data_IF_571322285029
#
_entry.id   IF_571322285029
#
_cell.length_a   1.000
_cell.length_b   1.000
_cell.length_c   1.000
_cell.angle_alpha   90.00
_cell.angle_beta   90.00
_cell.angle_gamma   90.00
#
_symmetry.space_group_name_H-M   'P 1'
#
loop_
_entity.id
_entity.type
_entity.pdbx_description
1 polymer ?
#
# COMPACT_ATOMS: atom_id res chain seq x y z
N UNK A 1 16.43 13.55 -24.94
CA UNK A 1 15.47 14.36 -25.17
C UNK A 1 14.97 14.45 -23.66
N UNK A 2 14.01 15.26 -23.10
CA UNK A 2 13.26 15.76 -21.57
C UNK A 2 12.60 14.09 -21.15
N UNK A 3 12.04 13.72 -20.15
CA UNK A 3 11.81 12.30 -20.20
C UNK A 3 11.34 12.44 -18.23
N UNK A 4 10.05 11.86 -18.67
CA UNK A 4 9.94 11.68 -17.04
C UNK A 4 10.66 10.30 -16.03
N UNK A 5 10.42 10.53 -14.91
CA UNK A 5 11.06 9.27 -14.18
C UNK A 5 10.59 7.80 -14.44
N UNK A 6 9.44 7.65 -14.88
CA UNK A 6 9.34 6.23 -15.26
C UNK A 6 9.88 5.43 -16.34
N UNK A 7 10.33 7.06 -18.01
CA UNK A 7 11.38 6.56 -18.66
C UNK A 7 12.45 6.26 -18.30
N UNK A 8 13.21 6.84 -17.20
CA UNK A 8 14.40 6.75 -17.18
C UNK A 8 14.66 5.55 -16.02
N UNK A 9 13.81 5.11 -15.46
CA UNK A 9 14.24 3.46 -14.93
C UNK A 9 13.74 3.09 -15.52
N UNK A 10 13.22 2.80 -16.67
CA UNK A 10 12.73 1.34 -17.38
C UNK A 10 13.90 1.60 -18.58
N UNK A 11 14.10 2.73 -19.42
CA UNK A 11 15.41 2.12 -20.12
C UNK A 11 16.91 2.04 -19.39
N UNK A 12 17.23 2.41 -17.89
CA UNK A 12 18.26 1.81 -16.90
C UNK A 12 17.74 0.51 -17.19
N UNK A 13 16.73 -0.46 -17.10
CA UNK A 13 16.39 -1.47 -16.44
C UNK A 13 16.63 -2.53 -18.03
N UNK A 14 16.22 -1.94 -18.97
CA UNK A 14 16.58 -2.29 -20.25
C UNK A 14 17.98 -2.14 -20.68
N UNK A 15 18.71 -1.48 -20.22
CA UNK A 15 20.15 -1.54 -21.03
C UNK A 15 19.87 -0.87 -21.88
N UNK A 16 19.28 0.14 -22.27
CA UNK A 16 18.63 1.57 -23.12
C UNK A 16 19.14 2.54 -22.96
N UNK A 17 19.59 3.78 -23.83
CA UNK A 17 20.00 4.52 -23.64
C UNK A 17 18.78 5.68 -23.23
N UNK A 18 17.86 5.59 -23.93
CA UNK A 18 16.45 6.08 -23.60
C UNK A 18 15.36 5.18 -23.97
N UNK A 19 14.30 5.41 -23.46
CA UNK A 19 12.83 4.87 -23.81
C UNK A 19 11.70 5.68 -24.07
N UNK A 20 10.78 5.76 -24.80
CA UNK A 20 9.44 6.80 -24.94
C UNK A 20 8.23 5.96 -24.30
N UNK A 21 7.47 6.66 -23.92
CA UNK A 21 5.98 6.45 -23.50
C UNK A 21 5.19 5.82 -24.75
N UNK A 22 4.74 4.19 -24.56
CA UNK A 22 4.27 3.36 -25.75
C UNK A 22 5.17 2.46 -25.75
N UNK A 23 6.63 2.84 -25.83
CA UNK A 23 7.69 1.36 -25.97
C UNK A 23 7.42 0.33 -25.63
N UNK A 24 7.27 -0.83 -25.60
CA UNK A 24 7.94 -2.15 -25.41
C UNK A 24 9.29 -2.30 -24.85
N UNK A 25 9.35 -2.68 -23.61
CA UNK A 25 10.67 -2.92 -23.29
C UNK A 25 10.72 -4.04 -22.63
N UNK A 26 11.58 -4.73 -22.25
CA UNK A 26 12.29 -6.35 -21.49
C UNK A 26 13.47 -5.50 -20.47
N UNK A 27 12.29 -5.46 -19.18
CA UNK A 27 13.24 -4.73 -18.06
C UNK A 27 13.78 -5.53 -17.41
N UNK A 28 15.02 -5.60 -16.86
CA UNK A 28 15.33 -6.57 -15.47
C UNK A 28 14.84 -6.26 -14.09
N UNK A 29 14.79 -6.92 -13.60
CA UNK A 29 13.58 -6.89 -11.98
C UNK A 29 14.77 -6.85 -11.15
N UNK A 30 14.71 -5.97 -10.44
CA UNK A 30 15.61 -5.99 -9.10
C UNK A 30 15.29 -6.50 -7.90
N UNK A 31 13.55 -6.59 -7.71
CA UNK A 31 12.81 -7.03 -6.25
C UNK A 31 12.00 -7.51 -7.20
N UNK A 32 11.64 -8.93 -6.66
CA UNK A 32 10.37 -9.57 -6.97
C UNK A 32 9.80 -10.21 -5.21
N UNK A 33 8.74 -9.53 -5.56
CA UNK A 33 7.81 -10.28 -4.30
C UNK A 33 6.90 -11.03 -4.41
N UNK A 34 6.48 -11.65 -3.77
CA UNK A 34 5.35 -12.55 -3.32
C UNK A 34 4.94 -12.95 -1.87
N UNK A 35 3.64 -13.31 -1.80
CA UNK A 35 3.37 -13.56 -0.27
C UNK A 35 2.81 -14.91 -0.15
N UNK A 36 1.88 -15.20 0.73
CA UNK A 36 1.17 -16.84 1.43
C UNK A 36 0.01 -16.96 0.74
N UNK A 37 -0.59 -15.95 0.07
CA UNK A 37 -2.02 -15.83 -0.63
C UNK A 37 -1.94 -16.44 -2.44
N UNK A 38 -0.67 -15.62 -2.84
CA UNK A 38 -0.61 -15.86 -4.36
C UNK A 38 0.74 -15.80 -4.87
N UNK A 39 1.42 -16.30 -3.88
CA UNK A 39 3.25 -17.56 -4.08
C UNK A 39 2.71 -18.77 -4.47
N UNK A 40 2.27 -19.38 -3.90
CA UNK A 40 1.33 -20.48 -4.27
C UNK A 40 0.91 -20.55 -5.47
N UNK A 41 0.38 -19.80 -6.58
CA UNK A 41 -0.21 -19.89 -7.85
C UNK A 41 1.27 -19.49 -8.47
N UNK A 42 2.24 -18.48 -7.56
CA UNK A 42 3.26 -18.23 -8.74
C UNK A 42 4.26 -19.58 -9.33
N UNK A 43 4.35 -20.51 -7.48
CA UNK A 43 4.63 -21.27 -7.53
C UNK A 43 4.51 -22.25 -8.82
N UNK A 44 2.80 -22.78 -8.33
CA UNK A 44 2.57 -23.77 -9.48
C UNK A 44 2.76 -23.71 -11.11
N UNK A 45 2.59 -22.47 -11.53
CA UNK A 45 3.01 -21.41 -12.61
C UNK A 45 4.50 -21.92 -13.18
N UNK A 46 5.03 -21.75 -11.87
CA UNK A 46 6.73 -21.83 -11.98
C UNK A 46 7.25 -23.37 -12.37
N UNK A 47 6.91 -24.00 -11.71
CA UNK A 47 6.65 -25.45 -12.18
C UNK A 47 6.19 -26.14 -13.54
N UNK A 48 4.70 -25.07 -13.61
CA UNK A 48 3.89 -25.83 -15.10
C UNK A 48 4.83 -24.98 -16.20
N UNK A 49 5.59 -23.62 -16.49
CA UNK A 49 6.71 -23.80 -17.43
C UNK A 49 8.01 -24.61 -17.01
N UNK A 50 8.20 -25.44 -16.33
CA UNK A 50 9.54 -26.45 -16.25
C UNK A 50 10.47 -25.77 -15.72
N UNK A 51 10.72 -25.06 -15.18
CA UNK A 51 11.56 -24.02 -14.72
C UNK A 51 11.60 -25.01 -13.26
N UNK A 52 13.54 -25.13 -13.41
CA UNK A 52 13.93 -25.40 -11.59
C UNK A 52 14.51 -25.35 -10.78
N UNK A 53 14.80 -23.97 -11.15
CA UNK A 53 15.76 -23.00 -10.37
C UNK A 53 15.49 -21.55 -10.69
N UNK A 54 14.75 -20.76 -9.68
CA UNK A 54 14.79 -18.88 -9.85
C UNK A 54 16.04 -18.38 -10.18
N UNK A 55 16.00 -17.36 -11.11
CA UNK A 55 17.17 -16.56 -11.57
C UNK A 55 18.09 -16.26 -10.27
N UNK A 56 17.67 -15.50 -9.78
CA UNK A 56 18.36 -15.13 -8.36
C UNK A 56 17.98 -15.01 -7.17
N UNK A 57 18.04 -15.89 -5.57
CA UNK A 57 17.43 -16.25 -4.84
C UNK A 57 17.40 -14.69 -3.66
N UNK A 58 18.17 -13.94 -3.88
CA UNK A 58 18.79 -12.82 -3.12
C UNK A 58 18.09 -11.80 -3.83
N UNK A 59 17.05 -11.51 -4.66
CA UNK A 59 16.05 -10.82 -5.22
C UNK A 59 15.05 -11.00 -5.26
N UNK A 60 14.53 -11.84 -4.40
CA UNK A 60 13.30 -12.47 -4.22
C UNK A 60 12.79 -12.59 -2.78
N UNK A 61 11.65 -11.59 -2.43
CA UNK A 61 10.83 -11.41 -1.12
C UNK A 61 10.06 -11.76 -0.70
N UNK A 62 9.87 -12.54 0.33
CA UNK A 62 8.45 -13.54 0.27
C UNK A 62 8.04 -13.08 1.80
N UNK A 63 7.28 -12.09 2.17
CA UNK A 63 6.78 -12.22 3.30
C UNK A 63 4.83 -13.24 3.61
N UNK A 64 4.71 -13.56 4.35
CA UNK A 64 3.70 -13.96 4.64
C UNK A 64 2.72 -13.00 5.91
N UNK A 65 1.74 -12.36 5.43
CA UNK A 65 1.25 -11.61 5.38
C UNK A 65 -0.68 -11.57 5.57
N UNK A 66 -1.31 -12.25 4.40
CA UNK A 66 -2.32 -12.00 4.19
C UNK A 66 -3.42 -13.35 5.18
N UNK A 67 -2.75 -14.10 4.77
CA UNK A 67 -3.34 -15.24 6.12
C UNK A 67 -2.95 -16.26 6.93
N UNK A 68 -2.39 -14.95 7.30
CA UNK A 68 -1.48 -15.48 9.10
C UNK A 68 -1.81 -14.70 10.25
N UNK A 69 -1.86 -15.98 11.46
CA UNK A 69 -1.83 -17.24 11.41
C UNK A 69 -2.88 -17.77 10.79
N UNK A 70 -2.50 -19.32 10.10
CA UNK A 70 -3.20 -19.52 9.08
C UNK A 70 -5.16 -19.76 10.16
N UNK A 71 -5.60 -19.08 9.07
CA UNK A 71 -7.19 -19.34 9.09
C UNK A 71 -7.79 -20.56 8.69
N UNK A 72 -7.22 -21.05 8.23
CA UNK A 72 -7.83 -22.56 7.41
C UNK A 72 -6.85 -23.49 7.03
N UNK A 73 -7.20 -24.61 6.44
CA UNK A 73 -6.59 -25.87 6.48
C UNK A 73 -5.92 -25.44 5.39
N UNK A 74 -6.57 -24.97 4.12
CA UNK A 74 -6.25 -24.98 2.56
C UNK A 74 -4.94 -23.43 3.00
N UNK A 75 -5.19 -22.73 3.90
CA UNK A 75 -4.37 -21.51 4.46
C UNK A 75 -2.78 -22.25 4.79
N UNK A 76 -2.75 -23.47 5.65
CA UNK A 76 -2.06 -23.65 6.14
C UNK A 76 -1.27 -24.69 5.12
N UNK A 77 -1.85 -25.52 4.15
CA UNK A 77 -1.52 -26.11 3.10
C UNK A 77 -0.78 -25.05 2.06
N UNK A 78 -1.38 -23.44 1.44
CA UNK A 78 -0.35 -22.91 1.13
C UNK A 78 1.09 -22.44 1.97
N UNK A 79 0.80 -22.91 3.07
CA UNK A 79 2.17 -22.26 3.80
C UNK A 79 3.11 -23.07 3.59
N UNK A 80 2.72 -24.23 3.68
CA UNK A 80 3.44 -25.53 3.29
C UNK A 80 4.48 -25.64 2.17
N UNK A 81 3.59 -25.38 0.86
CA UNK A 81 4.43 -25.15 -0.22
C UNK A 81 4.89 -23.69 -0.48
N UNK A 82 4.51 -22.76 0.38
CA UNK A 82 5.81 -21.58 0.17
C UNK A 82 6.76 -21.65 0.79
N UNK A 83 6.91 -22.98 2.20
CA UNK A 83 8.19 -22.56 2.98
C UNK A 83 8.99 -24.07 2.32
N UNK A 84 8.20 -24.57 1.60
CA UNK A 84 9.06 -26.15 0.62
C UNK A 84 9.74 -25.39 -0.50
N UNK A 85 8.94 -24.56 -1.19
CA UNK A 85 9.21 -23.46 -2.29
C UNK A 85 11.08 -22.55 -1.68
N UNK A 86 10.86 -22.22 -0.68
CA UNK A 86 11.63 -20.76 -0.09
C UNK A 86 13.38 -22.18 0.38
N UNK A 87 12.71 -23.01 1.05
CA UNK A 87 14.08 -23.88 1.02
C UNK A 87 14.56 -25.04 -0.28
N UNK A 88 13.69 -25.11 -0.86
CA UNK A 88 14.54 -25.80 -2.08
C UNK A 88 15.21 -24.50 -3.15
N UNK A 89 14.96 -23.31 -3.64
CA UNK A 89 15.15 -22.31 -4.14
C UNK A 89 16.64 -21.32 -3.09
N UNK A 90 16.03 -21.66 -2.06
CA UNK A 90 17.60 -21.33 -0.99
C UNK A 90 16.92 -19.59 -0.83
N UNK A 91 16.20 -19.45 -1.16
CA UNK A 91 15.57 -17.84 -0.83
C UNK A 91 15.68 -17.76 0.74
N UNK A 92 16.32 -16.42 0.65
CA UNK A 92 17.12 -15.66 2.15
C UNK A 92 15.82 -14.97 2.75
N UNK A 93 15.50 -14.03 1.78
CA UNK A 93 14.72 -12.89 2.05
C UNK A 93 12.89 -13.65 2.31
N UNK A 94 13.06 -14.43 3.57
CA UNK A 94 11.78 -14.71 3.77
C UNK A 94 11.53 -14.20 5.53
N UNK A 95 10.36 -14.00 4.96
CA UNK A 95 9.58 -13.12 6.06
C UNK A 95 8.51 -14.48 6.64
N UNK A 96 8.42 -15.19 7.81
CA UNK A 96 7.33 -15.95 7.80
C UNK A 96 6.16 -15.33 8.69
N UNK A 97 5.68 -15.70 9.35
CA UNK A 97 4.10 -15.43 10.16
C UNK A 97 5.13 -14.08 11.39
N UNK A 98 4.38 -12.80 11.62
CA UNK A 98 4.48 -12.08 12.96
C UNK A 98 5.31 -11.00 12.05
N UNK A 99 5.88 -10.76 11.12
CA UNK A 99 6.39 -9.58 10.27
C UNK A 99 6.23 -8.93 10.17
N UNK A 100 4.99 -9.04 9.54
CA UNK A 100 4.02 -7.46 8.92
C UNK A 100 3.76 -7.48 7.89
N UNK A 101 2.91 -6.58 7.01
CA UNK A 101 2.58 -6.76 5.67
C UNK A 101 3.72 -6.40 4.79
N UNK A 102 3.45 -6.93 3.72
CA UNK A 102 4.78 -7.06 2.84
C UNK A 102 4.57 -5.68 2.35
N UNK A 103 3.86 -4.86 1.78
CA UNK A 103 4.25 -3.09 1.69
C UNK A 103 4.71 -2.24 2.51
N UNK A 104 4.61 -2.60 4.12
CA UNK A 104 5.66 -2.34 4.97
C UNK A 104 6.39 -2.61 4.93
N UNK A 105 7.40 -3.97 5.20
CA UNK A 105 8.59 -4.75 5.67
C UNK A 105 9.26 -4.24 4.21
N UNK A 106 9.26 -4.28 2.99
CA UNK A 106 10.14 -4.24 2.26
C UNK A 106 10.70 -2.97 2.11
N UNK A 107 10.44 -1.87 2.57
CA UNK A 107 11.04 -0.58 2.44
C UNK A 107 11.46 -0.56 4.10
N UNK A 108 10.97 -1.10 5.30
CA UNK A 108 11.45 -1.19 5.91
C UNK A 108 12.70 -1.96 6.63
N UNK A 109 13.11 -2.88 5.80
CA UNK A 109 13.76 -4.02 6.23
C UNK A 109 14.83 -3.76 4.85
N UNK A 110 14.96 -2.67 3.93
CA UNK A 110 15.80 -1.83 2.88
C UNK A 110 15.72 -2.81 1.73
N UNK A 111 14.94 -3.53 1.55
CA UNK A 111 14.56 -4.15 0.32
C UNK A 111 14.19 -3.20 -1.06
N UNK A 112 14.12 -1.55 -0.87
CA UNK A 112 13.47 -0.71 -1.87
C UNK A 112 14.43 0.01 -1.76
N UNK A 113 15.22 0.74 -3.06
CA UNK A 113 15.87 2.01 -2.83
C UNK A 113 15.43 2.37 -4.57
N UNK A 114 15.77 3.75 -4.65
CA UNK A 114 15.47 4.74 -5.20
C UNK A 114 15.97 4.08 -7.25
N UNK A 115 15.82 4.78 -8.12
CA UNK A 115 15.66 4.14 -9.59
C UNK A 115 15.04 2.33 -9.52
N UNK A 116 15.38 1.57 -8.83
CA UNK A 116 14.61 0.28 -9.10
C UNK A 116 13.63 -0.25 -10.03
N UNK A 117 13.66 -1.31 -10.63
CA UNK A 117 12.71 -2.34 -10.57
C UNK A 117 11.97 -3.19 -10.05
N UNK A 118 10.67 -3.22 -9.16
CA UNK A 118 10.33 -4.03 -8.24
C UNK A 118 8.62 -4.19 -8.80
N UNK A 119 8.51 -5.32 -8.40
CA UNK A 119 7.09 -5.84 -8.95
C UNK A 119 6.64 -7.18 -7.99
N UNK A 120 5.72 -6.88 -7.55
CA UNK A 120 5.24 -8.30 -6.73
C UNK A 120 3.73 -8.27 -7.63
N UNK A 121 3.77 -9.63 -6.50
CA UNK A 121 2.25 -10.70 -7.20
C UNK A 121 0.68 -10.04 -5.96
N UNK A 122 1.14 -8.56 -6.35
CA UNK A 122 -0.27 -8.02 -5.39
C UNK A 122 -0.36 -6.73 -5.94
N UNK A 123 -1.45 -6.22 -5.96
CA UNK A 123 -1.92 -4.79 -6.61
C UNK A 123 -1.17 -3.55 -5.89
N UNK A 124 -0.98 -3.38 -4.80
CA UNK A 124 -0.57 -2.55 -4.14
C UNK A 124 1.39 -2.36 -4.28
N UNK A 125 1.79 -3.28 -4.70
CA UNK A 125 3.39 -3.16 -4.94
C UNK A 125 3.44 -1.69 -5.39
N UNK A 126 2.63 -0.85 -5.75
CA UNK A 126 3.41 0.80 -6.22
C UNK A 126 3.65 1.19 -4.88
N UNK A 127 3.26 0.93 -3.84
CA UNK A 127 3.57 1.32 -2.37
C UNK A 127 5.16 2.05 -2.43
N UNK A 128 6.06 1.04 -3.14
CA UNK A 128 7.43 0.86 -3.00
C UNK A 128 7.77 2.18 -3.64
N UNK A 129 7.11 3.24 -4.91
CA UNK A 129 7.31 4.41 -5.89
C UNK A 129 7.24 5.34 -4.75
N UNK A 130 7.11 5.05 -3.15
CA UNK A 130 7.18 6.33 -2.49
C UNK A 130 8.75 6.62 -2.01
N UNK A 131 9.40 5.97 -2.39
CA UNK A 131 11.13 5.93 -2.52
C UNK A 131 11.73 6.12 -3.48
N UNK A 132 11.39 6.23 -4.81
CA UNK A 132 11.57 6.27 -6.12
C UNK A 132 11.99 5.48 -7.07
N UNK A 133 11.22 4.41 -6.56
CA UNK A 133 11.05 2.96 -7.33
C UNK A 133 10.08 2.78 -8.05
N UNK A 134 10.34 2.05 -9.74
CA UNK A 134 9.38 2.00 -10.40
C UNK A 134 8.63 0.81 -9.85
N UNK A 135 7.60 0.66 -9.42
CA UNK A 135 6.74 -0.34 -8.49
C UNK A 135 5.85 -0.53 -8.83
N UNK A 136 5.66 -1.75 -9.19
CA UNK A 136 3.97 -2.30 -9.93
C UNK A 136 3.68 -4.06 -9.75
N UNK A 137 2.51 -3.91 -9.47
CA UNK A 137 1.68 -5.05 -9.41
C UNK A 137 1.73 -5.80 -10.86
N UNK A 138 2.01 -7.19 -10.53
CA UNK A 138 1.98 -8.45 -12.09
C UNK A 138 0.82 -9.12 -10.94
N UNK A 139 0.59 -10.37 -12.20
CA UNK A 139 -0.11 -11.38 -12.31
C UNK A 139 1.12 -13.09 -11.33
N UNK A 140 0.09 -13.45 -10.69
CA UNK A 140 0.83 -14.73 -10.47
C UNK A 140 1.78 -15.47 -11.51
N UNK A 141 0.89 -15.43 -12.79
CA UNK A 141 1.89 -16.46 -13.70
C UNK A 141 3.11 -15.68 -14.49
N UNK A 142 3.23 -13.95 -14.61
CA UNK A 142 3.99 -13.22 -14.73
C UNK A 142 4.81 -13.57 -13.92
N UNK A 143 4.56 -13.06 -12.34
CA UNK A 143 5.46 -13.86 -11.59
C UNK A 143 6.69 -14.77 -11.56
N UNK A 144 6.09 -16.27 -12.25
CA UNK A 144 6.54 -17.21 -12.63
C UNK A 144 7.53 -17.20 -13.17
N UNK A 145 7.08 -16.45 -14.19
CA UNK A 145 8.42 -15.57 -15.24
C UNK A 145 9.41 -15.40 -14.64
N UNK A 146 9.53 -14.24 -14.07
CA UNK A 146 9.91 -12.92 -13.34
C UNK A 146 11.03 -14.21 -12.76
N UNK A 147 10.36 -15.51 -11.68
CA UNK A 147 11.04 -16.20 -10.72
C UNK A 147 12.19 -17.10 -12.26
N UNK A 148 11.59 -17.12 -12.78
CA UNK A 148 12.53 -18.17 -14.45
C UNK A 148 13.56 -17.39 -14.81
N UNK A 149 13.23 -15.94 -15.21
CA UNK A 149 14.02 -15.10 -16.18
C UNK A 149 14.41 -14.24 -15.43
N UNK A 150 14.01 -13.27 -14.89
CA UNK A 150 14.56 -11.77 -13.66
C UNK A 150 14.27 -11.04 -14.36
N UNK A 151 13.53 -10.77 -15.03
CA UNK A 151 13.06 -9.58 -16.83
C UNK A 151 11.31 -10.03 -16.37
N UNK A 152 10.74 -8.68 -16.84
CA UNK A 152 9.77 -8.72 -17.93
C UNK A 152 9.41 -7.29 -18.95
N UNK A 153 8.52 -7.78 -19.39
CA UNK A 153 7.99 -6.81 -20.48
C UNK A 153 7.18 -5.83 -20.10
N UNK A 154 7.22 -4.75 -20.36
CA UNK A 154 6.87 -3.37 -19.82
C UNK A 154 6.24 -2.46 -21.11
N UNK A 155 4.99 -2.43 -21.77
CA UNK A 155 5.16 -1.01 -21.86
C UNK A 155 5.60 0.07 -20.99
N UNK A 156 5.93 1.24 -21.37
CA UNK A 156 6.78 2.76 -20.99
C UNK A 156 5.00 3.34 -20.87
N UNK A 157 5.09 3.54 -19.87
CA UNK A 157 3.98 4.05 -19.62
C UNK A 157 3.50 5.72 -19.81
N UNK A 158 2.62 6.46 -20.32
CA UNK A 158 2.27 7.95 -20.03
C UNK A 158 2.61 8.21 -18.32
N UNK A 159 2.84 9.81 -17.88
CA UNK A 159 2.87 9.98 -16.92
C UNK A 159 1.58 10.92 -16.50
N UNK A 160 0.75 10.64 -15.07
CA UNK A 160 0.35 12.37 -14.62
C UNK A 160 1.10 12.67 -13.41
N UNK A 161 1.47 13.66 -13.40
CA UNK A 161 2.25 13.98 -12.46
C UNK A 161 1.20 15.13 -11.81
N UNK A 162 0.48 15.08 -10.15
CA UNK A 162 -0.41 15.48 -9.30
C UNK A 162 0.84 16.37 -8.36
N UNK A 163 0.50 17.63 -9.17
CA UNK A 163 1.34 18.93 -8.38
C UNK A 163 0.45 19.68 -7.15
N UNK A 164 0.63 18.85 -5.82
CA UNK A 164 -0.66 19.26 -5.15
C UNK A 164 0.48 20.41 -3.79
N UNK A 165 -0.53 21.42 -3.39
CA UNK A 165 -0.51 22.57 -3.18
C UNK A 165 -1.35 23.02 -1.96
N UNK A 166 -0.65 23.50 -1.17
CA UNK A 166 -1.94 24.22 0.08
C UNK A 166 -1.11 23.28 1.25
N UNK A 167 -1.25 24.17 2.07
CA UNK A 167 -0.80 23.81 3.93
C UNK A 167 -2.16 22.79 4.46
N UNK A 168 -1.87 21.20 4.62
CA UNK A 168 -2.94 20.88 5.16
C UNK A 168 -3.69 21.31 6.71
N UNK A 169 -5.23 21.45 6.78
CA UNK A 169 -5.68 22.09 7.76
C UNK A 169 -5.90 20.75 9.36
N UNK A 170 -5.36 20.88 10.21
CA UNK A 170 -5.59 20.12 11.14
C UNK A 170 -6.68 18.67 11.02
N UNK A 171 -6.23 17.96 11.29
CA UNK A 171 -7.25 16.46 11.26
C UNK A 171 -7.21 16.22 9.83
N UNK A 172 -6.71 16.75 8.66
CA UNK A 172 -6.65 16.27 7.32
C UNK A 172 -5.18 15.57 7.14
N UNK A 173 -5.04 14.30 6.62
CA UNK A 173 -3.96 13.65 6.25
C UNK A 173 -3.95 12.92 5.13
N UNK A 174 -2.74 12.18 4.68
CA UNK A 174 -2.38 11.82 3.04
C UNK A 174 -3.67 11.03 2.77
N UNK A 175 -4.49 10.76 3.74
CA UNK A 175 -5.23 9.89 2.97
C UNK A 175 -6.75 10.09 2.61
N UNK A 176 -6.68 11.74 3.14
CA UNK A 176 -7.90 12.63 2.81
C UNK A 176 -7.47 13.07 1.25
N UNK A 177 -6.26 13.80 1.78
CA UNK A 177 -5.53 13.85 0.27
C UNK A 177 -5.45 13.00 -0.83
N UNK A 178 -4.91 11.53 -0.96
CA UNK A 178 -5.45 11.00 -2.01
C UNK A 178 -7.20 10.25 -2.34
N UNK A 179 -7.78 10.47 -1.38
CA UNK A 179 -9.01 10.23 -1.46
C UNK A 179 -9.94 11.39 -2.30
N UNK A 180 -9.43 12.74 -1.84
CA UNK A 180 -10.25 13.64 -2.57
C UNK A 180 -9.42 13.41 -4.48
N UNK A 181 -8.08 13.27 -4.08
CA UNK A 181 -8.07 13.46 -5.86
C UNK A 181 -8.39 12.19 -6.88
N UNK A 182 -8.32 10.85 -6.06
CA UNK A 182 -9.41 9.86 -6.56
C UNK A 182 -10.59 9.97 -6.95
N UNK A 183 -11.31 11.03 -6.40
CA UNK A 183 -12.85 11.47 -6.60
C UNK A 183 -12.84 12.66 -7.98
N UNK A 184 -11.93 13.32 -7.89
CA UNK A 184 -11.33 14.44 -8.92
C UNK A 184 -10.91 13.13 -10.58
N UNK A 185 -10.23 12.65 -10.29
CA UNK A 185 -10.21 11.84 -11.66
C UNK A 185 -10.67 10.77 -12.14
N UNK A 186 -11.40 9.68 -10.55
CA UNK A 186 -11.98 8.54 -10.66
C UNK A 186 -11.03 7.29 -10.96
N UNK A 187 -11.91 6.59 -10.84
CA UNK A 187 -10.88 4.86 -10.64
C UNK A 187 -10.65 4.69 -11.77
N UNK A 188 -10.71 5.46 -13.17
CA UNK A 188 -10.00 5.11 -14.35
C UNK A 188 -9.22 6.32 -14.89
N UNK A 189 -9.17 7.10 -14.04
CA UNK A 189 -8.47 8.57 -14.81
C UNK A 189 -6.83 8.13 -14.86
N UNK A 190 -6.09 7.35 -14.58
CA UNK A 190 -5.04 6.72 -14.66
C UNK A 190 -4.72 5.62 -15.05
N UNK A 191 -5.41 4.99 -16.04
CA UNK A 191 -5.49 3.46 -16.82
C UNK A 191 -4.29 3.30 -17.04
N UNK A 192 -3.50 2.62 -16.67
CA UNK A 192 -2.13 2.46 -17.23
C UNK A 192 -1.50 3.14 -17.05
N UNK A 193 -0.79 4.60 -16.49
CA UNK A 193 -0.07 5.40 -16.49
C UNK A 193 0.57 5.36 -15.12
N UNK A 194 1.84 5.89 -15.20
CA UNK A 194 2.47 6.23 -13.80
C UNK A 194 1.93 7.55 -13.26
N UNK A 195 1.47 7.53 -11.84
CA UNK A 195 1.41 8.44 -10.94
C UNK A 195 2.54 9.46 -10.39
N UNK A 196 2.61 10.14 -10.39
CA UNK A 196 3.93 10.91 -9.89
C UNK A 196 3.03 11.93 -8.97
N UNK A 197 3.56 11.95 -7.37
CA UNK A 197 2.98 12.83 -6.56
C UNK A 197 4.22 13.88 -6.58
N UNK A 198 3.30 15.11 -6.11
CA UNK A 198 4.39 16.32 -6.43
C UNK A 198 4.29 17.31 -5.80
N UNK A 199 4.85 18.76 -5.72
CA UNK A 199 4.53 19.99 -5.17
C UNK A 199 4.66 19.84 -3.59
N UNK A 200 4.83 21.32 -3.05
CA UNK A 200 4.53 21.74 -1.71
C UNK A 200 4.36 20.60 -0.32
N UNK A 201 2.82 20.35 -0.79
CA UNK A 201 1.97 19.73 0.12
C UNK A 201 3.01 18.29 0.38
N UNK A 202 3.43 17.44 -0.55
CA UNK A 202 3.95 16.39 -0.66
C UNK A 202 5.28 15.97 -0.40
N UNK A 203 6.19 17.41 -0.45
CA UNK A 203 7.83 17.54 -0.02
C UNK A 203 7.75 17.64 1.33
N UNK A 204 6.64 18.38 1.82
CA UNK A 204 6.56 18.18 3.60
C UNK A 204 5.70 17.31 4.16
N UNK A 205 5.52 16.04 3.76
CA UNK A 205 4.40 14.73 3.66
C UNK A 205 5.96 14.46 4.30
N UNK A 206 5.69 13.19 5.50
CA UNK A 206 6.33 12.17 6.05
C UNK A 206 6.83 10.85 4.78
N UNK A 207 7.69 9.95 5.16
CA UNK A 207 7.78 8.70 4.33
C UNK A 207 6.38 8.00 4.13
N UNK A 208 5.76 7.86 5.82
CA UNK A 208 4.92 7.27 5.82
C UNK A 208 3.74 7.89 4.86
N UNK A 209 3.44 9.27 4.50
CA UNK A 209 1.87 9.85 4.25
C UNK A 209 2.30 9.64 2.74
N UNK A 210 3.63 9.79 1.91
CA UNK A 210 3.81 9.34 0.42
C UNK A 210 3.55 8.26 0.31
N UNK A 211 3.60 6.62 1.17
CA UNK A 211 3.38 5.66 1.35
C UNK A 211 1.78 5.54 0.74
N UNK A 212 1.02 6.50 1.64
CA UNK A 212 -0.23 6.36 1.50
C UNK A 212 -0.48 6.92 0.15
N UNK A 213 -0.09 7.98 -0.38
CA UNK A 213 -0.36 8.40 -1.82
C UNK A 213 0.11 6.95 -3.02
N UNK A 214 1.38 6.47 -2.87
CA UNK A 214 1.89 5.74 -4.13
C UNK A 214 0.95 4.76 -3.61
N UNK A 215 0.72 4.63 -2.71
CA UNK A 215 -0.03 3.16 -2.53
C UNK A 215 -1.15 2.56 -2.94
N UNK A 216 -2.18 3.86 -3.19
CA UNK A 216 -3.77 4.13 -3.67
C UNK A 216 -4.02 4.71 -5.10
N UNK A 217 -2.50 4.92 -6.13
CA UNK A 217 -2.48 4.75 -7.16
C UNK A 217 -3.08 3.97 -8.28
N UNK A 218 -3.10 2.81 -7.93
CA UNK A 218 -3.30 1.61 -8.54
C UNK A 218 -5.25 1.87 -8.51
N UNK A 219 -5.77 2.48 -7.03
CA UNK A 219 -7.42 2.90 -7.57
C UNK A 219 -8.33 3.78 -8.10
N UNK A 220 -7.07 4.61 -8.67
CA UNK A 220 -7.19 5.39 -10.13
C UNK A 220 -6.84 4.49 -11.47
N UNK A 221 -6.55 3.28 -11.79
CA UNK A 221 -6.11 2.60 -12.45
C UNK A 221 -4.36 2.84 -12.78
N UNK A 222 -3.50 3.44 -12.29
CA UNK A 222 -2.45 3.78 -12.46
C UNK A 222 -1.28 2.64 -12.35
N UNK A 223 -0.19 2.39 -13.15
CA UNK A 223 0.14 1.04 -13.16
C UNK A 223 1.71 1.29 -12.32
N UNK A 224 2.14 2.36 -11.58
CA UNK A 224 2.93 2.86 -10.83
C UNK A 224 2.30 4.03 -9.75
N UNK A 225 2.61 4.46 -8.86
CA UNK A 225 2.85 5.06 -7.73
C UNK A 225 4.39 6.04 -7.50
N UNK A 226 4.22 6.93 -7.92
CA UNK A 226 5.87 7.85 -7.53
C UNK A 226 6.38 8.97 -6.77
N UNK A 227 7.04 9.17 -6.10
CA UNK A 227 7.65 10.29 -5.76
C UNK A 227 9.11 10.65 -5.74
N UNK A 228 9.49 11.66 -6.17
CA UNK A 228 10.55 12.21 -6.92
C UNK A 228 11.69 12.06 -5.26
N UNK A 229 12.54 11.05 -5.12
CA UNK A 229 13.50 11.05 -3.97
C UNK A 229 14.30 12.10 -3.58
N UNK A 230 13.68 12.96 -2.34
CA UNK A 230 14.36 13.70 -1.40
C UNK A 230 15.45 13.54 -0.70
N UNK A 231 15.59 14.48 -0.04
CA UNK A 231 16.85 14.27 1.47
C UNK A 231 15.75 13.16 2.52
N UNK A 232 14.80 13.18 3.02
CA UNK A 232 13.67 12.65 3.50
C UNK A 232 13.84 11.12 3.16
N UNK A 233 13.62 10.99 1.78
CA UNK A 233 14.07 9.88 1.22
C UNK A 233 15.32 9.01 1.36
N UNK A 234 16.04 9.82 1.10
CA UNK A 234 17.54 9.46 1.00
C UNK A 234 18.04 9.11 2.46
N UNK A 235 17.75 10.01 3.65
CA UNK A 235 18.22 9.28 5.17
C UNK A 235 16.90 8.00 5.14
N UNK A 236 16.07 7.73 4.52
CA UNK A 236 14.92 6.99 5.37
C UNK A 236 16.14 5.67 4.54
N UNK A 237 16.00 5.77 3.11
CA UNK A 237 17.27 4.43 2.60
C UNK A 237 18.38 4.23 3.12
N UNK A 238 19.03 4.97 3.34
CA UNK A 238 20.25 4.73 4.36
C UNK A 238 20.43 4.31 5.10
N UNK A 239 19.60 4.54 6.23
CA UNK A 239 19.62 3.81 7.65
C UNK A 239 18.86 2.91 7.46
N UNK A 240 18.48 2.14 6.58
CA UNK A 240 18.20 0.73 6.14
C UNK A 240 18.72 -0.53 5.16
N UNK A 241 19.53 0.21 3.88
CA UNK A 241 20.13 -0.36 2.88
C UNK A 241 21.27 0.10 2.60
N UNK A 242 22.28 -0.71 2.63
CA UNK A 242 23.42 -0.29 2.23
C UNK A 242 23.49 -0.82 0.28
N UNK A 243 22.42 -1.11 -0.07
CA UNK A 243 22.65 -0.95 -1.74
C UNK A 243 22.88 0.44 -2.55
N UNK A 244 23.79 -0.14 -3.73
CA UNK A 244 23.61 1.03 -4.44
C UNK A 244 22.27 1.93 -5.06
N UNK A 245 22.44 2.78 -5.20
CA UNK A 245 21.39 3.39 -5.76
C UNK A 245 21.31 4.35 -7.02
N UNK A 246 19.83 4.65 -7.93
CA UNK A 246 20.55 6.31 -8.40
C UNK A 246 19.04 6.73 -8.39
N UNK A 247 19.06 8.12 -8.02
CA UNK A 247 18.21 8.66 -7.73
C UNK A 247 17.71 9.69 -9.65
N UNK A 248 16.50 9.68 -9.86
CA UNK A 248 15.83 9.93 -11.05
C UNK A 248 14.96 10.83 -10.95
N UNK A 249 14.68 12.12 -11.77
CA UNK A 249 13.65 12.96 -11.39
C UNK A 249 12.94 12.93 -13.15
N UNK A 250 11.84 13.75 -12.90
CA UNK A 250 11.03 13.47 -13.80
C UNK A 250 11.68 15.09 -14.78
N UNK A 251 11.62 15.20 -15.92
CA UNK A 251 12.12 16.65 -16.55
C UNK A 251 10.77 16.99 -16.59
N UNK A 252 10.37 18.46 -16.57
CA UNK A 252 9.03 18.72 -16.54
C UNK A 252 8.62 19.24 -17.88
N UNK A 253 9.15 19.22 -18.68
CA UNK A 253 8.87 19.71 -20.29
C UNK A 253 9.17 18.40 -20.97
N UNK A 254 9.04 17.20 -20.37
CA UNK A 254 8.74 15.55 -21.07
C UNK A 254 7.66 16.05 -22.05
N UNK A 255 7.50 15.02 -22.65
CA UNK A 255 6.17 15.27 -24.09
C UNK A 255 5.45 14.36 -23.38
N UNK A 256 5.71 13.48 -22.39
CA UNK A 256 4.59 12.13 -21.75
C UNK A 256 4.37 12.78 -20.76
N UNK A 257 4.49 13.59 -20.21
CA UNK A 257 3.91 14.08 -18.83
C UNK A 257 2.79 15.37 -19.10
N UNK A 258 2.01 14.72 -18.27
CA UNK A 258 0.64 15.68 -17.94
C UNK A 258 0.44 15.95 -16.37
N UNK A 259 0.14 17.73 -16.58
CA UNK A 259 0.50 17.68 -15.11
C UNK A 259 -1.26 18.50 -14.67
N UNK A 260 -1.39 17.86 -13.93
CA UNK A 260 -2.57 17.93 -12.43
C UNK A 260 -2.48 18.69 -11.38
N UNK A 261 -2.82 19.99 -11.54
CA UNK A 261 -2.78 20.87 -10.48
C UNK A 261 -4.12 20.71 -9.28
N UNK A 262 -3.15 20.78 -7.63
CA UNK A 262 -4.50 20.03 -6.75
C UNK A 262 -4.34 20.97 -5.40
N UNK A 263 -5.25 21.40 -5.35
CA UNK A 263 -5.10 22.91 -4.14
C UNK A 263 -5.50 22.04 -3.23
N UNK A 264 -5.24 21.64 -1.92
CA UNK A 264 -5.58 20.98 -0.86
C UNK A 264 -5.87 22.05 0.34
N UNK A 265 -6.01 23.47 0.48
CA UNK A 265 -5.67 24.43 1.43
C UNK A 265 -7.58 24.25 2.19
N UNK A 266 -8.18 24.03 1.36
CA UNK A 266 -9.73 24.24 2.09
C UNK A 266 -10.17 22.62 2.27
N UNK A 267 -9.53 21.35 2.07
CA UNK A 267 -9.72 20.27 2.37
C UNK A 267 -9.85 19.51 3.81
N UNK A 268 -11.03 19.47 3.70
CA UNK A 268 -11.77 18.58 5.10
C UNK A 268 -11.19 17.09 5.20
N UNK A 269 -11.59 16.40 6.11
CA UNK A 269 -11.54 15.04 6.33
C UNK A 269 -12.39 13.91 4.93
N UNK A 270 -12.00 13.26 4.84
CA UNK A 270 -12.80 12.88 3.62
C UNK A 270 -13.16 11.24 4.09
N UNK A 271 -14.39 11.11 3.46
CA UNK A 271 -14.68 9.73 3.52
C UNK A 271 -15.13 8.81 1.91
N UNK A 272 -14.26 7.81 1.65
CA UNK A 272 -15.52 6.76 0.81
C UNK A 272 -16.03 6.13 1.25
N UNK A 273 -17.21 6.47 0.14
CA UNK A 273 -18.43 5.67 0.37
C UNK A 273 -18.60 4.60 -0.55
N UNK A 274 -19.43 3.59 -0.24
CA UNK A 274 -19.63 2.26 -0.61
C UNK A 274 -20.12 2.35 -1.76
N UNK A 275 -19.79 1.81 -3.16
CA UNK A 275 -18.82 0.78 -2.87
C UNK A 275 -18.28 0.64 -4.36
N UNK A 276 -17.48 2.02 -4.18
CA UNK A 276 -16.21 2.67 -4.96
C UNK A 276 -15.43 3.58 -4.51
N UNK A 277 -14.19 3.77 -4.66
CA UNK A 277 -13.32 4.60 -3.53
C UNK A 277 -13.39 6.22 -4.58
N UNK A 278 -14.01 6.30 -5.55
CA UNK A 278 -14.06 7.91 -6.04
C UNK A 278 -15.44 8.14 -5.60
N UNK A 279 -16.57 7.20 -4.75
CA UNK A 279 -17.21 7.94 -4.22
C UNK A 279 -17.69 9.02 -2.72
N UNK A 280 -16.51 10.25 -2.54
CA UNK A 280 -15.51 10.23 -1.73
C UNK A 280 -16.69 11.76 -1.71
N UNK A 281 -16.51 12.08 -0.40
CA UNK A 281 -17.59 13.32 0.52
C UNK A 281 -16.69 13.64 1.44
N UNK A 282 -17.28 14.87 1.98
CA UNK A 282 -16.54 15.47 3.37
C UNK A 282 -17.03 14.61 4.13
N UNK A 283 -16.44 14.35 5.53
CA UNK A 283 -17.37 13.74 6.45
C UNK A 283 -18.21 14.52 7.01
N UNK A 284 -18.66 15.27 7.38
CA UNK A 284 -19.32 16.29 7.73
C UNK A 284 -20.50 16.19 6.31
N UNK A 285 -20.66 15.34 5.80
CA UNK A 285 -21.80 15.45 4.87
C UNK A 285 -22.35 14.00 5.10
N UNK A 286 -21.91 12.64 5.80
CA UNK A 286 -22.23 11.72 5.98
C UNK A 286 -22.73 11.42 7.52
N UNK A 287 -24.15 11.04 7.41
CA UNK A 287 -24.47 10.44 8.47
C UNK A 287 -24.49 8.78 8.80
N UNK A 288 -23.57 8.05 9.16
CA UNK A 288 -23.72 6.60 8.85
C UNK A 288 -23.12 5.88 10.16
N UNK A 289 -24.44 5.53 10.60
CA UNK A 289 -23.86 4.30 12.40
C UNK A 289 -22.74 3.31 11.45
N UNK A 290 -22.17 2.65 12.37
CA UNK A 290 -21.05 1.86 12.21
C UNK A 290 -20.68 0.51 12.84
N UNK A 291 -20.79 -0.74 12.63
CA UNK A 291 -20.67 -1.80 13.47
C UNK A 291 -19.38 -1.97 13.71
N UNK A 292 -18.35 -1.92 12.90
CA UNK A 292 -17.06 -2.24 12.77
C UNK A 292 -15.98 -1.28 12.46
N UNK A 293 -14.63 -0.50 13.40
CA UNK A 293 -13.66 -0.04 12.61
C UNK A 293 -12.86 -0.74 12.82
N UNK A 294 -12.17 -0.66 11.91
CA UNK A 294 -10.94 -1.40 10.98
C UNK A 294 -9.49 -0.29 11.01
N UNK A 295 -8.52 -0.21 11.97
CA UNK A 295 -7.04 0.53 12.02
C UNK A 295 -6.54 -0.27 11.61
N UNK A 296 -6.30 -0.48 10.48
CA UNK A 296 -4.80 -1.60 9.73
C UNK A 296 -4.39 -0.92 8.24
N UNK A 297 -3.69 -2.15 7.62
CA UNK A 297 -3.82 -2.37 5.87
C UNK A 297 -2.20 -1.39 6.02
N UNK A 298 -1.75 -1.97 4.40
CA UNK A 298 -0.96 -1.47 4.07
C UNK A 298 -0.31 -0.17 3.93
N UNK A 299 -2.24 0.43 4.02
CA UNK A 299 -2.24 2.11 3.77
C UNK A 299 -1.91 2.88 5.01
N UNK A 300 -2.53 2.32 6.32
CA UNK A 300 -2.55 3.19 7.30
C UNK A 300 -2.70 2.40 8.87
N UNK A 301 -1.64 1.29 8.51
CA UNK A 301 -1.29 1.19 10.05
C UNK A 301 0.45 1.08 10.79
N UNK A 302 0.78 2.14 10.05
CA UNK A 302 2.30 3.01 10.55
C UNK A 302 1.81 3.31 11.35
N UNK A 303 2.79 3.86 12.82
CA UNK A 303 3.30 4.25 13.82
C UNK A 303 2.63 5.52 13.96
N UNK A 304 2.96 6.08 13.09
CA UNK A 304 2.09 7.56 12.64
C UNK A 304 0.65 7.36 12.74
N UNK A 305 -0.05 7.07 12.20
CA UNK A 305 -2.00 6.66 12.36
C UNK A 305 -1.69 5.94 13.87
N UNK A 306 -1.08 5.32 14.33
CA UNK A 306 -1.56 4.55 15.37
C UNK A 306 -1.16 5.67 16.97
N UNK A 307 -0.46 6.67 16.79
CA UNK A 307 -0.13 7.83 17.35
C UNK A 307 -1.69 8.67 17.28
N UNK A 308 -1.96 9.04 16.20
CA UNK A 308 -2.88 9.77 15.79
C UNK A 308 -4.53 9.20 16.20
N UNK A 309 -4.43 7.88 16.24
CA UNK A 309 -5.76 7.25 16.61
C UNK A 309 -5.62 7.18 17.94
N UNK A 310 -4.44 6.81 18.40
CA UNK A 310 -4.43 6.85 20.10
C UNK A 310 -4.54 8.05 20.54
N UNK A 311 -4.00 9.25 20.17
CA UNK A 311 -4.22 10.58 20.79
C UNK A 311 -5.86 10.73 20.98
N UNK A 312 -6.88 10.60 20.29
CA UNK A 312 -8.05 10.55 20.18
C UNK A 312 -9.17 9.31 21.24
N UNK A 313 -8.47 8.63 21.18
CA UNK A 313 -8.75 7.44 21.95
C UNK A 313 -8.64 7.63 23.62
N UNK A 314 -7.44 8.35 23.51
CA UNK A 314 -7.10 8.25 25.56
C UNK A 314 -8.10 8.93 25.97
N UNK A 315 -8.70 7.61 26.98
CA UNK A 315 -9.64 8.34 28.17
C UNK A 315 -11.11 7.61 27.35
N UNK A 316 -11.12 7.49 26.41
CA UNK A 316 -12.18 7.08 25.40
C UNK A 316 -12.61 5.70 25.61
N UNK A 317 -13.73 5.65 25.34
CA UNK A 317 -14.10 4.26 24.75
C UNK A 317 -14.81 3.82 23.55
N UNK A 318 -14.69 3.10 22.92
CA UNK A 318 -15.55 2.43 21.68
C UNK A 318 -16.32 2.21 22.59
N UNK A 319 -17.85 2.68 21.11
CA UNK A 319 -19.36 2.88 21.50
C UNK A 319 -19.60 1.38 21.27
N UNK A 320 -20.62 1.74 22.55
CA UNK A 320 -21.14 -0.16 22.85
C UNK A 320 -22.19 -0.47 21.27
N UNK A 321 -22.39 -1.97 20.67
CA UNK A 321 -22.47 -1.63 19.45
C UNK A 321 -21.46 -2.11 18.34
N UNK A 322 -19.63 -0.90 18.46
CA UNK A 322 -19.50 -0.99 17.67
C UNK A 322 -17.70 -1.74 17.51
N UNK A 323 -17.62 -3.00 17.27
CA UNK A 323 -16.25 -3.38 17.11
C UNK A 323 -15.10 -2.30 16.48
N UNK A 324 -13.91 -2.53 17.19
CA UNK A 324 -12.91 -1.54 16.77
C UNK A 324 -11.66 -2.64 16.02
N UNK A 325 -11.05 -3.05 15.59
CA UNK A 325 -9.83 -3.86 15.03
C UNK A 325 -8.59 -3.30 15.07
N UNK A 326 -7.52 -3.04 15.62
CA UNK A 326 -6.52 -2.42 15.35
C UNK A 326 -5.12 -3.37 15.45
N UNK A 327 -4.44 -3.41 13.74
CA UNK A 327 -3.41 -4.36 13.16
C UNK A 327 -2.38 -3.27 13.21
N UNK A 328 -1.78 -3.37 13.64
CA UNK A 328 0.42 -2.81 13.45
C UNK A 328 0.48 -3.59 11.70
N UNK A 329 1.59 -2.38 11.09
CA UNK A 329 1.54 -2.61 9.86
C UNK A 329 3.00 -3.55 9.96
N UNK A 330 3.74 -4.07 10.61
CA UNK A 330 4.93 -4.98 11.48
C UNK A 330 5.27 -4.93 12.37
N UNK A 331 5.98 -5.96 12.87
CA UNK A 331 6.85 -6.86 14.00
C UNK A 331 7.23 -5.12 15.02
N UNK A 332 7.99 -4.24 13.74
CA UNK A 332 8.62 -3.25 14.55
C UNK A 332 7.90 -2.44 14.84
N UNK A 333 6.58 -1.60 14.05
CA UNK A 333 5.65 -0.81 14.09
C UNK A 333 4.64 -1.19 15.48
N UNK A 334 4.60 -2.68 15.74
CA UNK A 334 3.86 -3.14 17.05
C UNK A 334 4.90 -3.12 18.16
N UNK A 335 6.10 -3.43 17.86
CA UNK A 335 6.98 -3.08 19.07
C UNK A 335 7.31 -1.73 19.35
N UNK A 336 7.22 -0.59 18.53
CA UNK A 336 7.24 0.91 18.59
C UNK A 336 5.79 1.37 19.37
N UNK A 337 4.93 1.13 19.28
CA UNK A 337 3.59 0.94 19.71
C UNK A 337 3.34 0.38 21.20
N UNK A 338 4.06 -0.31 21.34
CA UNK A 338 4.07 -1.52 22.93
C UNK A 338 5.09 -0.31 23.40
N UNK A 339 5.81 -0.13 23.25
CA UNK A 339 7.21 1.09 24.35
C UNK A 339 6.61 2.17 24.47
N UNK A 340 6.10 2.60 23.29
CA UNK A 340 5.24 3.93 23.32
C UNK A 340 4.01 4.20 24.20
N UNK A 341 3.47 3.04 24.46
CA UNK A 341 2.20 2.51 25.42
C UNK A 341 0.38 2.83 24.66
N UNK A 342 1.11 2.53 23.22
CA UNK A 342 -0.29 3.01 22.30
C UNK A 342 -1.38 1.57 22.47
N UNK A 343 -0.86 1.06 22.62
CA UNK A 343 -1.30 -0.53 22.42
C UNK A 343 -2.46 -0.82 23.81
N UNK A 344 -1.64 -0.39 25.27
CA UNK A 344 -2.41 0.13 25.94
C UNK A 344 -3.68 1.03 25.77
N UNK A 345 -3.36 1.67 25.49
CA UNK A 345 -4.55 3.05 24.78
C UNK A 345 -5.58 1.90 24.01
N UNK A 346 -5.52 1.57 23.42
CA UNK A 346 -6.33 0.65 22.68
C UNK A 346 -7.26 -0.13 23.18
N UNK A 347 -6.63 -1.22 23.84
CA UNK A 347 -6.74 -2.57 25.10
C UNK A 347 -7.75 -1.31 25.56
N UNK A 348 -7.76 -0.24 26.63
CA UNK A 348 -8.15 0.19 27.56
C UNK A 348 -9.67 0.88 27.07
N UNK A 349 -9.22 1.47 25.98
CA UNK A 349 -10.86 2.20 24.93
C UNK A 349 -11.63 0.44 24.71
N UNK A 350 -10.98 -0.53 24.77
CA UNK A 350 -12.23 -1.78 24.36
C UNK A 350 -11.95 -1.98 22.77
N UNK A 351 -10.74 -1.90 21.92
CA UNK A 351 -10.22 -2.24 20.73
C UNK A 351 -9.61 -3.28 20.71
N UNK A 352 -9.88 -4.63 20.09
CA UNK A 352 -8.94 -5.57 19.78
C UNK A 352 -7.72 -5.78 18.87
N UNK A 353 -6.70 -5.33 19.41
CA UNK A 353 -5.49 -5.30 18.86
C UNK A 353 -4.73 -6.55 18.45
N UNK A 354 -4.54 -6.48 17.35
CA UNK A 354 -3.96 -8.38 16.39
C UNK A 354 -2.10 -8.01 16.37
N UNK A 355 -1.72 -9.34 16.36
CA UNK A 355 -0.45 -9.33 15.76
C UNK A 355 -0.72 -8.69 14.07
N UNK A 356 0.74 -8.58 13.80
CA UNK A 356 0.62 -7.41 12.18
C UNK A 356 0.08 -8.69 11.11
N UNK A 357 -0.68 -8.64 10.53
CA UNK A 357 -1.22 -9.29 9.32
C UNK A 357 -2.21 -8.25 8.54
N UNK A 358 -2.51 -9.18 6.89
CA UNK A 358 -3.89 -7.80 6.58
C UNK A 358 -5.04 -8.04 7.40
N UNK A 359 -5.30 -8.80 8.02
CA UNK A 359 -6.63 -8.43 8.69
C UNK A 359 -7.88 -8.49 7.86
N UNK A 360 -9.00 -8.27 7.82
CA UNK A 360 -9.91 -8.22 7.11
C UNK A 360 -9.67 -7.73 5.67
N UNK A 361 -8.84 -6.82 5.35
CA UNK A 361 -8.47 -5.78 4.44
C UNK A 361 -8.62 -6.64 3.10
N UNK A 362 -8.77 -7.83 2.43
CA UNK A 362 -8.67 -8.43 1.84
C UNK A 362 -9.93 -9.58 1.43
N UNK A 363 -10.79 -9.46 2.86
CA UNK A 363 -12.10 -10.56 3.25
C UNK A 363 -11.93 -11.65 3.06
N UNK A 364 -10.63 -12.54 3.58
CA UNK A 364 -10.62 -13.76 3.54
C UNK A 364 -9.21 -14.25 5.03
N UNK A 365 -9.49 -13.39 5.78
CA UNK A 365 -8.95 -13.67 7.38
C UNK A 365 -9.68 -12.99 8.04
N UNK A 366 -8.89 -12.80 9.85
CA UNK A 366 -10.09 -12.22 10.66
C UNK A 366 -10.55 -10.98 10.89
N UNK A 367 -11.65 -10.84 11.56
CA UNK A 367 -12.51 -9.03 11.44
C UNK A 367 -12.77 -9.15 10.18
N UNK A 368 -13.66 -10.21 9.35
CA UNK A 368 -14.85 -9.87 8.10
C UNK A 368 -15.87 -9.58 9.21
N UNK A 369 -16.87 -9.12 7.92
CA UNK A 369 -18.29 -8.38 8.41
C UNK A 369 -18.91 -9.19 7.77
N UNK A 370 -20.14 -9.50 8.04
CA UNK A 370 -21.26 -10.01 7.68
C UNK A 370 -22.41 -8.89 6.91
N UNK A 371 -23.49 -10.08 6.94
CA UNK A 371 -24.76 -8.65 5.71
C UNK A 371 -25.38 -7.79 6.16
N UNK A 372 -25.41 -6.71 6.16
CA UNK A 372 -25.95 -5.45 6.54
C UNK A 372 -25.02 -5.00 7.36
N UNK A 373 -23.70 -5.86 7.89
CA UNK A 373 -23.19 -4.59 8.87
C UNK A 373 -22.36 -3.55 7.97
N UNK A 374 -21.93 -2.19 8.68
CA UNK A 374 -21.27 -1.37 8.29
C UNK A 374 -19.49 -1.15 8.61
N UNK A 375 -18.25 -1.38 8.22
CA UNK A 375 -17.30 -1.40 8.45
C UNK A 375 -16.74 0.15 7.94
N UNK A 376 -16.07 1.09 8.94
CA UNK A 376 -15.11 2.09 8.71
C UNK A 376 -13.71 1.45 8.71
N UNK A 377 -12.87 1.73 7.71
CA UNK A 377 -11.84 1.16 7.21
C UNK A 377 -10.66 2.29 6.72
N UNK A 378 -9.53 1.87 7.56
CA UNK A 378 -8.33 2.80 6.98
C UNK A 378 -7.73 1.75 5.53
N UNK A 379 -8.22 0.86 5.43
CA UNK A 379 -7.94 0.48 4.18
C UNK A 379 -7.78 1.11 2.87
N UNK A 380 -7.76 0.24 1.44
CA UNK A 380 -7.49 0.94 0.71
C UNK A 380 -8.67 0.67 -0.90
N UNK A 381 -9.69 -0.11 -0.35
CA UNK A 381 -10.69 -0.62 -1.55
C UNK A 381 -12.01 -1.19 -0.75
N UNK A 382 -12.76 -0.69 -1.40
CA UNK A 382 -14.44 -0.86 -0.71
C UNK A 382 -15.24 -1.13 -1.41
N UNK A 383 -15.28 -2.13 -2.89
CA UNK A 383 -16.13 -2.86 -3.31
C UNK A 383 -16.84 -4.00 -2.53
N UNK A 384 -17.98 -4.26 -3.74
CA UNK A 384 -18.44 -5.61 -2.69
C UNK A 384 -18.14 -6.42 -2.25
N UNK A 385 -18.10 -7.21 -1.31
CA UNK A 385 -17.63 -8.81 -0.88
C UNK A 385 -15.95 -8.15 -0.01
N UNK A 386 -15.59 -7.11 -0.74
CA UNK A 386 -14.27 -6.32 -0.06
C UNK A 386 -13.70 -7.21 1.31
N UNK A 387 -14.72 -6.57 2.38
CA UNK A 387 -14.39 -7.23 3.84
C UNK A 387 -15.28 -8.03 4.39
N UNK A 388 -15.54 -9.13 3.48
CA UNK A 388 -16.33 -10.67 3.67
C UNK A 388 -18.07 -10.25 3.10
N UNK A 389 -18.94 -10.08 3.75
CA UNK A 389 -20.46 -10.04 2.57
C UNK A 389 -20.46 -8.80 1.57
N UNK A 390 -20.98 -9.81 0.77
CA UNK A 390 -21.13 -8.83 -0.69
C UNK A 390 -22.19 -7.66 -0.22
N UNK A 391 -23.14 -7.92 0.81
CA UNK A 391 -24.26 -7.23 1.23
C UNK A 391 -23.52 -6.35 2.57
N UNK A 392 -22.27 -6.41 2.85
CA UNK A 392 -21.85 -5.45 3.79
C UNK A 392 -21.39 -4.25 3.16
N UNK A 393 -21.53 -2.63 4.38
CA UNK A 393 -21.27 -1.94 3.53
C UNK A 393 -19.27 -1.54 3.83
N UNK A 394 -18.36 -0.99 3.26
CA UNK A 394 -17.42 -0.58 3.53
C UNK A 394 -17.25 1.28 3.16
N UNK A 395 -16.57 1.22 3.88
CA UNK A 395 -16.28 3.06 4.36
C UNK A 395 -14.70 3.02 4.28
N UNK A 396 -14.22 3.95 3.53
CA UNK A 396 -12.86 4.47 3.95
C UNK A 396 -12.16 5.90 4.42
N UNK A 397 -11.77 5.68 5.13
CA UNK A 397 -10.97 7.20 5.73
C UNK A 397 -9.65 7.02 6.64
N UNK A 398 -9.26 8.07 6.63
CA UNK A 398 -8.41 8.43 8.07
C UNK A 398 -8.17 7.94 9.01
N UNK A 399 -7.02 7.65 10.07
CA UNK A 399 -7.25 6.78 10.81
C UNK A 399 -7.38 7.67 12.18
N UNK A 400 -7.34 9.12 11.79
CA UNK A 400 -8.25 9.89 12.92
C UNK A 400 -9.66 10.47 12.74
N UNK A 401 -10.20 9.65 11.84
CA UNK A 401 -11.85 9.95 11.23
C UNK A 401 -12.57 8.23 11.90
N UNK A 402 -11.24 7.06 11.86
CA UNK A 402 -11.90 6.25 12.46
C UNK A 402 -11.62 5.91 13.94
N UNK A 403 -10.90 6.81 14.26
CA UNK A 403 -11.04 6.48 15.63
C UNK A 403 -11.91 7.23 16.05
N UNK A 404 -12.06 8.41 16.20
CA UNK A 404 -13.36 9.37 16.54
C UNK A 404 -14.57 8.57 16.10
N UNK A 405 -15.10 8.08 15.08
CA UNK A 405 -16.58 7.34 14.91
C UNK A 405 -16.05 6.09 15.56
N UNK A 406 -14.92 5.26 15.50
CA UNK A 406 -15.33 4.45 17.07
C UNK A 406 -15.75 4.73 18.31
N UNK A 407 -15.42 6.15 18.74
CA UNK A 407 -16.07 6.57 19.70
C UNK A 407 -17.86 6.90 19.71
N UNK A 408 -17.88 7.23 18.77
CA UNK A 408 -19.53 7.94 18.46
C UNK A 408 -20.09 6.78 18.03
N UNK A 409 -20.06 5.61 17.39
CA UNK A 409 -20.45 4.29 16.59
C UNK A 409 -21.15 4.60 15.46
N UNK A 410 -20.91 6.19 14.89
CA UNK A 410 -21.10 6.43 14.07
C UNK A 410 -19.73 6.95 12.93
N UNK A 411 -19.64 7.66 11.85
CA UNK A 411 -18.69 8.62 10.86
C UNK A 411 -19.23 9.89 11.41
N UNK A 412 -17.90 10.15 11.79
CA UNK A 412 -17.59 11.62 12.34
C UNK A 412 -16.21 12.33 12.26
N UNK A 413 -15.92 13.46 12.01
CA UNK A 413 -14.82 13.90 11.87
C UNK A 413 -14.71 14.32 13.64
N UNK A 414 -12.56 13.62 13.48
CA UNK A 414 -11.83 14.18 14.73
C UNK A 414 -12.23 16.00 15.10
N UNK A 415 -12.28 16.08 16.63
CA UNK A 415 -12.25 17.37 16.95
C UNK A 415 -11.03 17.93 17.45
#
# INVERSE_FOLDING_TARGET
>A
MPKTMSEKILAKAAGKDEVEAGDIVIANIDVAMTHDLTGPLSVQSFEKIGATKVWDPSKIVIPFDHQVPADSIDSANNHIIMRKFVKEQKIENFYDVNAGVCHQILPELGHVVPGEVIVGADSHTCTHGALGAFSTGIGSTDMAMVFAEGNLWFKVPETNRFEITGELKDNVYAKDVILNIISQVGVDGSTYKACEFAGETVSNMSISDRMVLTNMAIEMGGKTGLVEPDKKTIDYVESRSNKAYKVFKTDLDAPSLNIIDIDVSELEPQVACPHHVDNVKAVSEVDQEIDQVFLGSCTNGRISDLRDAAKILKGKKVAKGTRMLVIPASKEVYSKALDEGLLKIFVDAGALVSAPCCGPCLGGHTGIIGPGEVSLSTSNRNFKGRQGSPDGKVYLSSAAVAAASAIEGRIVAPE
#
